data_IF_749787362985
#
_entry.id   IF_749787362985
#
_cell.length_a   1.000
_cell.length_b   1.000
_cell.length_c   1.000
_cell.angle_alpha   90.00
_cell.angle_beta   90.00
_cell.angle_gamma   90.00
#
_symmetry.space_group_name_H-M   'P 1'
#
loop_
_entity.id
_entity.type
_entity.pdbx_description
1 polymer ?
#
# COMPACT_ATOMS: atom_id res chain seq x y z
N UNK A 1 -63.72 -2.48 -12.08
CA UNK A 1 -62.99 -1.48 -12.67
C UNK A 1 -61.26 -1.94 -11.83
N UNK A 2 -60.66 -2.75 -12.28
CA UNK A 2 -59.66 -3.40 -11.33
C UNK A 2 -58.06 -3.31 -11.85
N UNK A 3 -57.17 -2.43 -10.66
CA UNK A 3 -55.70 -1.91 -11.41
C UNK A 3 -55.14 -3.03 -10.67
N UNK A 4 -54.26 -3.40 -11.35
CA UNK A 4 -53.15 -3.67 -10.46
C UNK A 4 -52.33 -2.83 -10.99
N UNK A 5 -50.99 -3.04 -9.88
CA UNK A 5 -49.96 -2.35 -9.51
C UNK A 5 -49.19 -3.38 -10.01
N UNK A 6 -48.15 -2.40 -11.01
CA UNK A 6 -47.29 -3.02 -11.91
C UNK A 6 -45.60 -3.30 -10.83
N UNK A 7 -45.29 -4.79 -10.62
CA UNK A 7 -44.11 -5.03 -10.67
C UNK A 7 -42.66 -3.88 -11.29
N UNK A 8 -42.22 -3.60 -10.28
CA UNK A 8 -40.96 -3.00 -10.31
C UNK A 8 -39.54 -3.96 -10.20
N UNK A 9 -39.14 -4.15 -11.95
CA UNK A 9 -37.91 -5.10 -12.02
C UNK A 9 -36.98 -4.13 -11.14
N UNK A 10 -35.85 -4.62 -10.66
CA UNK A 10 -34.91 -4.12 -10.24
C UNK A 10 -33.71 -3.39 -11.73
N UNK A 11 -33.16 -2.34 -10.90
CA UNK A 11 -32.26 -0.84 -12.12
C UNK A 11 -31.53 -2.05 -12.67
N UNK A 12 -30.92 -2.38 -14.21
CA UNK A 12 -29.67 -2.96 -13.91
C UNK A 12 -28.63 -2.03 -13.69
N UNK A 13 -27.52 -3.17 -13.49
CA UNK A 13 -26.32 -2.34 -13.22
C UNK A 13 -25.89 -2.31 -14.65
N UNK A 14 -25.16 -1.09 -14.90
CA UNK A 14 -24.16 -1.14 -15.88
C UNK A 14 -23.37 -1.64 -16.45
N UNK A 15 -23.13 -2.20 -18.05
CA UNK A 15 -22.20 -3.44 -18.25
C UNK A 15 -20.52 -2.78 -18.74
N UNK A 16 -19.83 -2.17 -17.80
CA UNK A 16 -18.62 -2.08 -18.36
C UNK A 16 -17.76 -2.87 -17.14
N UNK A 17 -17.58 -4.30 -17.13
CA UNK A 17 -16.87 -4.67 -16.68
C UNK A 17 -16.79 -5.77 -17.78
N UNK A 18 -16.30 -5.89 -19.23
CA UNK A 18 -15.82 -6.56 -19.75
C UNK A 18 -14.48 -6.00 -20.12
N UNK A 19 -13.12 -7.03 -18.90
CA UNK A 19 -11.93 -7.06 -19.66
C UNK A 19 -11.94 -8.44 -20.84
N UNK A 20 -11.47 -7.50 -21.47
CA UNK A 20 -11.48 -8.11 -23.11
C UNK A 20 -10.35 -9.25 -22.89
N UNK A 21 -10.60 -10.46 -22.52
CA UNK A 21 -9.13 -11.02 -22.51
C UNK A 21 -8.37 -11.50 -23.49
N UNK A 22 -7.49 -11.52 -24.63
CA UNK A 22 -6.95 -12.16 -24.85
C UNK A 22 -5.19 -11.86 -25.03
N UNK A 23 -4.21 -12.26 -24.56
CA UNK A 23 -2.63 -12.47 -24.76
C UNK A 23 -2.15 -11.14 -24.31
N UNK A 24 -2.14 -9.92 -23.56
CA UNK A 24 -1.52 -8.77 -22.99
C UNK A 24 -2.06 -8.71 -21.43
N UNK A 25 -0.34 -9.50 -20.65
CA UNK A 25 -0.06 -9.21 -19.73
C UNK A 25 -0.50 -7.69 -19.21
N UNK A 26 -1.78 -7.41 -18.10
CA UNK A 26 -1.61 -5.98 -17.69
C UNK A 26 -1.10 -5.74 -16.51
N UNK A 27 0.30 -5.52 -16.77
CA UNK A 27 1.11 -4.94 -14.99
C UNK A 27 0.39 -3.63 -14.84
N UNK A 28 -0.07 -4.23 -13.10
CA UNK A 28 -0.57 -2.71 -12.45
C UNK A 28 0.10 -2.44 -11.39
N UNK A 29 0.32 -1.71 -11.23
CA UNK A 29 1.58 -0.73 -10.19
C UNK A 29 0.61 -0.94 -8.73
N UNK A 30 1.29 -1.42 -7.73
CA UNK A 30 0.81 -1.52 -6.19
C UNK A 30 1.81 -0.80 -5.23
N UNK A 31 0.89 0.18 -4.55
CA UNK A 31 1.81 0.15 -3.02
C UNK A 31 1.63 -0.72 -1.98
N UNK A 32 2.62 -0.93 -1.43
CA UNK A 32 2.55 -1.83 -0.05
C UNK A 32 3.22 -0.36 0.82
N UNK A 33 2.02 -0.76 1.83
CA UNK A 33 2.50 0.48 3.09
C UNK A 33 2.65 -0.27 3.99
N UNK A 34 3.79 0.03 4.83
CA UNK A 34 4.22 -0.26 6.41
C UNK A 34 3.66 0.83 7.34
N UNK A 35 3.12 0.79 8.23
CA UNK A 35 2.64 1.46 9.02
C UNK A 35 3.53 0.97 10.77
N UNK A 36 3.95 2.47 11.49
CA UNK A 36 4.22 2.28 12.43
C UNK A 36 3.35 1.81 14.17
N UNK A 37 1.71 2.30 13.41
CA UNK A 37 0.92 1.19 13.79
C UNK A 37 -0.24 0.76 12.93
N UNK A 38 -0.04 -0.46 12.77
CA UNK A 38 -1.14 -1.18 11.70
C UNK A 38 -2.75 -1.17 12.07
N UNK A 39 -3.51 -1.92 11.56
CA UNK A 39 -4.91 -1.88 12.00
C UNK A 39 -4.82 -2.55 13.95
N UNK A 40 -3.47 -3.82 13.84
CA UNK A 40 -3.89 -3.92 15.57
C UNK A 40 -2.32 -4.09 15.69
N UNK A 41 -2.11 -4.04 17.32
CA UNK A 41 -1.04 -4.28 17.68
C UNK A 41 -0.13 -5.26 16.89
N UNK A 42 1.12 -4.92 16.62
CA UNK A 42 2.36 -6.11 16.44
C UNK A 42 2.34 -6.85 17.88
N UNK A 43 2.31 -8.43 17.87
CA UNK A 43 2.88 -9.43 18.55
C UNK A 43 4.39 -9.35 18.61
N UNK A 44 5.26 -7.85 19.08
CA UNK A 44 6.35 -7.86 18.91
C UNK A 44 6.80 -6.32 19.77
N UNK A 45 7.82 -6.27 20.52
CA UNK A 45 8.37 -5.33 20.90
C UNK A 45 8.56 -4.30 19.59
N UNK A 46 8.20 -2.80 19.70
CA UNK A 46 8.76 -1.53 19.19
C UNK A 46 10.04 -2.13 19.18
N UNK A 47 10.09 -1.08 17.49
CA UNK A 47 11.61 -1.38 16.82
C UNK A 47 12.89 -0.61 17.55
N UNK A 48 12.35 0.46 18.54
CA UNK A 48 13.39 1.12 19.61
C UNK A 48 13.94 0.20 20.94
N UNK A 49 12.94 -0.82 20.82
CA UNK A 49 13.92 -2.04 22.24
C UNK A 49 14.32 -2.71 21.32
N UNK A 50 14.74 -3.10 20.19
CA UNK A 50 15.34 -4.42 19.58
C UNK A 50 17.15 -3.77 19.60
N UNK A 51 17.51 -5.26 19.74
CA UNK A 51 19.34 -5.07 19.47
C UNK A 51 19.56 -4.24 18.11
N UNK A 52 21.21 -4.10 18.09
CA UNK A 52 21.15 -3.35 16.77
C UNK A 52 21.45 -4.52 16.06
N UNK A 53 21.92 -5.85 16.39
CA UNK A 53 21.85 -6.68 15.06
C UNK A 53 20.25 -7.30 14.61
N UNK A 54 19.39 -7.38 15.79
CA UNK A 54 18.27 -7.30 15.15
C UNK A 54 17.56 -6.10 14.19
N UNK A 55 17.77 -5.31 14.52
CA UNK A 55 17.74 -4.37 13.16
C UNK A 55 18.57 -4.34 11.96
N UNK A 56 19.97 -4.22 12.44
CA UNK A 56 20.26 -4.60 10.93
C UNK A 56 19.83 -6.38 10.32
N UNK A 57 19.59 -7.27 11.03
CA UNK A 57 18.81 -8.26 10.06
C UNK A 57 17.64 -7.90 9.30
N UNK A 58 16.48 -6.98 10.04
CA UNK A 58 15.58 -6.42 9.64
C UNK A 58 15.31 -5.97 8.28
N UNK A 59 16.72 -4.95 8.58
CA UNK A 59 16.90 -3.69 7.59
C UNK A 59 17.62 -4.28 5.93
N UNK A 60 18.48 -5.64 6.26
CA UNK A 60 19.22 -6.66 5.23
C UNK A 60 18.04 -7.63 4.80
N UNK A 61 17.43 -7.87 5.43
CA UNK A 61 15.73 -8.46 4.68
C UNK A 61 15.27 -7.29 4.02
N UNK A 62 15.03 -6.15 4.63
CA UNK A 62 14.25 -5.47 3.39
C UNK A 62 14.65 -5.38 1.91
N UNK A 63 16.50 -5.15 2.33
CA UNK A 63 17.34 -5.11 1.06
C UNK A 63 17.13 -6.30 0.37
N UNK A 64 16.67 -7.00 0.57
CA UNK A 64 17.16 -8.59 0.17
C UNK A 64 15.45 -9.03 -0.41
N UNK A 65 14.40 -8.37 -0.24
CA UNK A 65 12.87 -8.22 -0.75
C UNK A 65 12.87 -7.75 -2.43
N UNK A 66 13.59 -6.16 -1.91
CA UNK A 66 13.63 -5.32 -3.02
C UNK A 66 14.43 -5.77 -4.24
N UNK A 67 15.68 -6.36 -3.60
CA UNK A 67 16.57 -7.03 -4.85
C UNK A 67 15.92 -8.65 -5.25
N UNK A 68 15.01 -9.15 -4.95
CA UNK A 68 14.51 -9.96 -5.77
C UNK A 68 13.41 -9.72 -6.49
N UNK A 69 12.56 -8.84 -6.06
CA UNK A 69 11.82 -7.61 -6.81
C UNK A 69 12.15 -6.95 -7.85
N UNK A 70 13.61 -6.48 -7.92
CA UNK A 70 14.67 -6.03 -9.20
C UNK A 70 14.64 -6.89 -10.16
N UNK A 71 15.28 -8.46 -10.01
CA UNK A 71 15.68 -9.10 -10.36
C UNK A 71 14.79 -10.03 -11.58
N UNK A 72 13.25 -9.69 -10.47
CA UNK A 72 12.10 -10.20 -11.81
C UNK A 72 11.37 -9.18 -12.55
N UNK A 73 12.26 -7.89 -12.79
CA UNK A 73 11.50 -6.78 -13.26
C UNK A 73 10.74 -5.87 -13.01
N UNK A 74 9.70 -6.48 -11.10
CA UNK A 74 8.67 -6.03 -10.55
C UNK A 74 9.34 -4.97 -9.43
N UNK A 75 10.13 -4.90 -9.04
CA UNK A 75 10.23 -3.24 -8.24
C UNK A 75 10.47 -2.21 -9.10
N UNK A 76 9.41 -1.31 -8.41
CA UNK A 76 9.75 0.13 -8.94
C UNK A 76 10.41 1.18 -8.16
N UNK A 77 10.41 1.16 -6.44
CA UNK A 77 10.98 2.25 -5.83
C UNK A 77 10.71 1.83 -4.12
N UNK A 78 11.41 1.85 -3.22
CA UNK A 78 10.98 2.00 -2.20
C UNK A 78 11.58 2.83 -1.26
N UNK A 79 10.58 3.76 -0.15
CA UNK A 79 11.90 4.21 0.78
C UNK A 79 10.88 3.95 2.55
N UNK A 80 11.97 4.26 3.33
CA UNK A 80 11.78 4.11 5.06
C UNK A 80 11.08 5.75 5.04
N UNK A 81 10.25 6.50 5.78
CA UNK A 81 9.60 7.61 6.42
C UNK A 81 9.97 7.45 8.14
N UNK A 82 10.43 9.11 8.36
CA UNK A 82 10.55 9.36 9.94
C UNK A 82 9.21 9.54 10.37
N UNK A 83 9.14 8.63 11.58
CA UNK A 83 7.65 9.19 12.32
C UNK A 83 7.69 10.24 12.47
N UNK A 84 8.69 11.52 12.65
CA UNK A 84 8.51 13.02 12.43
C UNK A 84 7.46 13.59 10.89
N UNK A 85 6.86 14.41 11.50
CA UNK A 85 6.15 14.98 9.83
C UNK A 85 4.75 16.28 10.25
N UNK A 86 5.00 16.63 9.35
CA UNK A 86 3.78 17.82 9.58
C UNK A 86 2.89 17.73 8.50
N UNK A 87 1.29 17.91 9.03
CA UNK A 87 0.20 18.69 7.76
C UNK A 87 0.66 20.06 7.36
N UNK A 88 0.77 20.33 6.25
CA UNK A 88 0.84 21.62 5.62
C UNK A 88 -0.08 21.72 4.55
N UNK A 89 -0.88 22.76 4.97
CA UNK A 89 -2.27 23.13 4.12
C UNK A 89 -1.79 24.58 3.28
N UNK A 90 -2.16 24.71 2.34
CA UNK A 90 -2.33 26.60 1.64
C UNK A 90 -3.44 27.09 2.49
N UNK A 91 -2.98 28.58 2.36
CA UNK A 91 -3.55 29.83 3.54
C UNK A 91 -4.25 30.60 2.77
N UNK A 92 -4.02 30.48 1.65
CA UNK A 92 -4.09 31.65 0.35
C UNK A 92 -3.06 32.53 0.15
N UNK A 93 -3.36 33.37 -1.01
CA UNK A 93 -2.10 33.97 -1.82
C UNK A 93 -1.73 34.75 -1.37
N UNK A 94 -0.22 34.77 -1.15
CA UNK A 94 0.42 35.69 -0.67
C UNK A 94 0.75 35.59 1.24
N UNK A 95 0.12 34.51 1.65
CA UNK A 95 0.25 34.00 3.00
C UNK A 95 1.12 32.68 2.96
N UNK A 96 1.73 32.62 4.24
CA UNK A 96 2.75 32.03 4.56
C UNK A 96 1.70 30.36 5.00
N UNK A 97 2.18 29.10 4.51
CA UNK A 97 1.13 28.03 4.40
C UNK A 97 0.85 27.94 6.20
N UNK A 98 -0.24 27.12 6.76
CA UNK A 98 -0.64 26.98 7.52
C UNK A 98 0.20 25.13 7.96
N UNK A 99 0.89 24.98 8.80
CA UNK A 99 1.81 24.01 9.34
C UNK A 99 1.07 22.97 10.83
N UNK A 100 0.55 22.18 10.98
CA UNK A 100 0.10 21.21 12.10
C UNK A 100 1.02 20.22 12.19
N UNK A 101 1.94 20.03 13.29
CA UNK A 101 3.24 18.87 13.41
C UNK A 101 3.31 18.81 15.14
N UNK A 102 4.14 18.04 15.68
CA UNK A 102 4.47 16.94 14.72
C UNK A 102 3.12 15.96 14.71
N UNK A 103 3.10 15.11 14.22
CA UNK A 103 1.82 14.32 13.82
C UNK A 103 1.38 13.64 15.01
N UNK A 104 0.21 14.81 15.90
CA UNK A 104 -0.15 14.69 17.25
C UNK A 104 -1.38 13.26 17.11
N UNK A 105 -1.14 12.23 17.46
CA UNK A 105 -1.62 11.11 18.02
C UNK A 105 -2.56 10.21 16.87
N UNK A 106 -2.62 10.49 15.88
CA UNK A 106 -3.13 9.96 14.84
C UNK A 106 -2.57 8.49 14.80
N UNK A 107 -3.28 7.42 14.63
CA UNK A 107 -3.22 6.00 14.88
C UNK A 107 -2.45 5.24 14.10
N UNK A 108 -1.74 6.22 12.80
CA UNK A 108 -1.67 5.41 11.32
C UNK A 108 -0.59 5.87 10.54
N UNK A 109 0.54 6.22 11.40
CA UNK A 109 1.45 6.60 10.86
C UNK A 109 2.32 5.39 9.71
N UNK A 110 3.08 6.07 8.98
CA UNK A 110 2.94 5.63 7.82
C UNK A 110 4.93 5.45 7.89
N UNK A 111 5.17 3.85 8.11
CA UNK A 111 6.87 3.66 8.20
C UNK A 111 7.49 3.59 7.01
N UNK A 112 7.27 3.52 6.05
CA UNK A 112 7.70 3.21 4.87
C UNK A 112 6.74 2.96 3.65
N UNK A 113 7.02 2.73 2.87
CA UNK A 113 6.52 2.34 1.30
C UNK A 113 7.45 1.76 0.40
N UNK A 114 6.88 0.58 -0.82
CA UNK A 114 7.41 -0.09 -1.56
C UNK A 114 5.74 0.01 -2.79
N UNK A 115 6.71 0.47 -4.10
CA UNK A 115 5.70 0.38 -5.09
C UNK A 115 6.89 -0.68 -5.84
N UNK A 116 5.25 -1.63 -6.24
CA UNK A 116 5.83 -2.99 -7.30
C UNK A 116 4.56 -2.97 -8.73
N UNK A 117 5.58 -3.54 -9.44
CA UNK A 117 4.71 -3.69 -10.81
C UNK A 117 4.74 -5.35 -11.12
N UNK A 118 3.71 -5.40 -11.13
CA UNK A 118 3.12 -7.00 -11.35
C UNK A 118 1.98 -7.44 -11.95
N UNK A 119 1.63 -8.32 -12.58
CA UNK A 119 0.59 -9.31 -13.02
C UNK A 119 -0.73 -9.09 -13.14
N UNK A 120 -0.50 -9.22 -11.23
CA UNK A 120 -2.14 -9.88 -10.96
C UNK A 120 -1.92 -9.02 -9.44
N UNK A 121 -2.99 -9.02 -8.89
CA UNK A 121 -3.56 -8.36 -7.12
C UNK A 121 -2.83 -9.80 -6.49
N UNK A 122 -3.12 -11.29 -6.51
CA UNK A 122 -2.45 -12.34 -6.28
C UNK A 122 -0.90 -12.05 -5.93
N UNK A 123 0.07 -11.46 -7.19
CA UNK A 123 0.72 -11.64 -6.86
C UNK A 123 1.62 -10.37 -5.99
N UNK A 124 1.10 -9.84 -6.14
CA UNK A 124 0.81 -7.88 -4.78
C UNK A 124 0.96 -8.34 -3.62
N UNK A 125 -0.04 -9.70 -3.58
CA UNK A 125 -0.28 -9.75 -2.06
C UNK A 125 0.81 -10.94 -1.70
N UNK A 126 1.20 -11.67 -2.58
CA UNK A 126 2.20 -12.67 -2.19
C UNK A 126 3.47 -11.85 -1.67
N UNK A 127 3.48 -10.76 -2.56
CA UNK A 127 5.16 -10.22 -2.16
C UNK A 127 4.61 -9.25 -1.02
N UNK A 128 3.36 -8.80 -0.78
CA UNK A 128 3.09 -8.28 0.37
C UNK A 128 3.10 -8.98 1.83
N UNK A 129 2.54 -10.46 1.68
CA UNK A 129 2.96 -11.92 2.67
C UNK A 129 4.60 -11.88 2.51
N UNK A 130 5.58 -12.04 2.29
CA UNK A 130 6.59 -11.94 2.12
C UNK A 130 7.44 -10.87 2.77
N UNK A 131 7.09 -9.40 2.56
CA UNK A 131 7.56 -8.52 3.28
C UNK A 131 6.81 -8.69 4.71
N UNK A 132 5.90 -9.03 4.86
CA UNK A 132 5.61 -8.74 6.57
C UNK A 132 6.18 -9.75 7.44
N UNK A 133 6.78 -10.87 6.52
CA UNK A 133 7.76 -11.91 7.25
C UNK A 133 9.15 -11.44 7.68
N UNK A 134 9.04 -10.11 7.69
CA UNK A 134 10.78 -9.64 8.10
C UNK A 134 10.90 -9.95 9.58
N UNK A 135 11.89 -10.40 10.05
CA UNK A 135 12.64 -10.81 11.09
C UNK A 135 12.76 -9.54 12.35
N UNK A 136 12.36 -9.88 13.36
CA UNK A 136 12.15 -9.20 14.30
C UNK A 136 13.09 -9.42 15.69
N UNK A 137 12.21 -9.67 16.74
CA UNK A 137 13.06 -10.11 17.87
C UNK A 137 13.41 -11.20 17.68
N UNK A 138 14.85 -12.10 18.23
CA UNK A 138 14.74 -13.26 17.96
C UNK A 138 15.20 -13.70 16.39
N UNK A 139 14.88 -13.26 15.77
CA UNK A 139 14.98 -13.67 14.50
C UNK A 139 13.44 -13.89 13.80
N UNK A 140 12.25 -13.78 14.55
CA UNK A 140 11.10 -14.55 14.44
C UNK A 140 10.52 -13.36 13.70
N UNK A 141 9.91 -13.62 12.46
CA UNK A 141 9.13 -13.26 11.87
C UNK A 141 7.73 -12.12 12.31
N UNK A 142 7.22 -10.77 11.97
CA UNK A 142 7.14 -9.72 12.64
C UNK A 142 5.50 -9.94 12.31
N UNK A 143 5.09 -10.66 11.40
CA UNK A 143 3.79 -10.51 10.66
C UNK A 143 3.32 -9.51 10.37
N UNK A 144 3.65 -8.39 10.24
CA UNK A 144 3.51 -6.91 10.30
C UNK A 144 1.80 -6.97 8.99
N UNK A 145 0.93 -5.99 9.18
CA UNK A 145 0.09 -5.96 8.25
C UNK A 145 0.61 -4.88 7.14
N UNK A 146 0.29 -5.37 6.00
CA UNK A 146 0.51 -4.52 4.74
C UNK A 146 -0.44 -3.77 4.24
N UNK A 147 -0.48 -2.85 4.15
CA UNK A 147 -1.95 -2.08 3.23
C UNK A 147 -1.06 -2.23 1.55
N UNK A 148 -1.72 -3.14 0.67
CA UNK A 148 -1.90 -3.24 -0.18
C UNK A 148 -2.68 -2.46 -1.21
N UNK A 149 -2.57 -1.41 -1.94
CA UNK A 149 -3.54 -0.32 -3.01
C UNK A 149 -2.84 -1.11 -4.44
N UNK A 150 -3.74 -0.86 -5.14
CA UNK A 150 -3.55 -0.50 -6.65
C UNK A 150 -3.65 0.91 -7.18
N UNK A 151 -2.87 1.34 -7.48
CA UNK A 151 -2.62 3.12 -8.26
C UNK A 151 -3.88 3.01 -9.03
N UNK A 152 -4.63 4.50 -9.19
CA UNK A 152 -5.25 4.79 -10.18
C UNK A 152 -4.91 4.70 -11.53
N UNK A 153 -4.66 3.58 -12.39
CA UNK A 153 -4.46 3.92 -13.81
C UNK A 153 -5.16 5.28 -14.43
N UNK A 154 -4.56 6.13 -15.15
CA UNK A 154 -5.19 6.77 -16.24
C UNK A 154 -5.79 6.51 -17.21
N UNK A 155 -7.06 6.91 -17.94
CA UNK A 155 -7.16 5.93 -19.23
C UNK A 155 -6.71 6.67 -19.55
N UNK A 156 -5.48 5.94 -20.79
CA UNK A 156 -5.13 6.09 -21.63
C UNK A 156 -5.46 7.28 -22.67
N UNK A 157 -5.18 8.64 -22.57
CA UNK A 157 -5.83 9.58 -23.28
C UNK A 157 -5.62 8.54 -25.37
N UNK A 158 -6.56 7.79 -26.00
CA UNK A 158 -6.58 7.32 -26.99
C UNK A 158 -6.43 9.04 -28.10
N UNK A 159 -4.85 8.56 -28.30
CA UNK A 159 -4.92 9.89 -29.54
C UNK A 159 -5.69 9.10 -30.72
N UNK A 160 -6.35 10.20 -31.53
CA UNK A 160 -7.28 9.77 -32.84
C UNK A 160 -6.23 10.12 -33.47
#
# INVERSE_FOLDING_TARGET
>A
MSRTPRSRRPRGVPPQWRHRTRGEITMAKYLLLKHYRGPKPLDCAPMDEWTPQEVDAHMAFMGHVADQLRERGEFVDAQALSPDGAWVRFDGDGRPPVTDGPFAETKDLIAGWMVIDVDSVERAHEAAAYLSSAPGPGGEPIREWIEVRPFLEQPQAVTE
#
